data_IF_627933587764
#
_entry.id   IF_627933587764
#
_cell.length_a   1.000
_cell.length_b   1.000
_cell.length_c   1.000
_cell.angle_alpha   90.00
_cell.angle_beta   90.00
_cell.angle_gamma   90.00
#
_symmetry.space_group_name_H-M   'P 1'
#
loop_
_entity.id
_entity.type
_entity.pdbx_description
1 polymer ?
#
# COMPACT_ATOMS: atom_id res chain seq x y z
N UNK A 1 -10.28 18.89 -62.91
CA UNK A 1 -11.98 19.28 -61.99
C UNK A 1 -12.94 18.09 -61.40
N UNK A 2 -12.60 17.95 -60.20
CA UNK A 2 -13.44 16.36 -59.91
C UNK A 2 -12.52 15.08 -60.03
N UNK A 3 -12.60 14.17 -59.61
CA UNK A 3 -13.38 13.90 -58.67
C UNK A 3 -12.46 12.97 -57.53
N UNK A 4 -12.22 13.93 -56.18
CA UNK A 4 -11.44 12.74 -55.23
C UNK A 4 -12.49 12.02 -54.48
N UNK A 5 -12.17 10.90 -54.72
CA UNK A 5 -11.70 9.96 -52.53
C UNK A 5 -13.24 9.83 -52.02
N UNK A 6 -13.27 8.44 -52.55
CA UNK A 6 -14.50 7.92 -51.08
C UNK A 6 -14.50 6.07 -51.07
N UNK A 7 -13.29 5.82 -50.84
CA UNK A 7 -13.26 4.84 -50.21
C UNK A 7 -12.84 4.85 -49.14
N UNK A 8 -12.75 5.04 -47.71
CA UNK A 8 -12.28 4.55 -46.38
C UNK A 8 -13.04 5.25 -45.28
N UNK A 9 -14.22 4.65 -44.95
CA UNK A 9 -14.94 4.74 -43.81
C UNK A 9 -14.91 3.22 -43.03
N UNK A 10 -14.32 3.25 -42.21
CA UNK A 10 -13.90 1.56 -41.62
C UNK A 10 -13.34 1.42 -40.65
N UNK A 11 -13.07 2.25 -39.74
CA UNK A 11 -12.14 2.71 -38.51
C UNK A 11 -12.72 2.75 -37.35
N UNK A 12 -13.64 1.70 -36.86
CA UNK A 12 -14.24 2.10 -35.58
C UNK A 12 -13.34 2.67 -34.50
N UNK A 13 -13.37 3.64 -34.34
CA UNK A 13 -12.59 3.86 -33.11
C UNK A 13 -13.03 3.08 -31.74
N UNK A 14 -12.26 1.86 -31.63
CA UNK A 14 -12.48 1.45 -30.35
C UNK A 14 -11.87 2.48 -28.85
N UNK A 15 -13.07 3.18 -28.53
CA UNK A 15 -12.82 4.17 -27.02
C UNK A 15 -11.71 2.77 -26.31
N UNK A 16 -10.38 3.59 -25.44
CA UNK A 16 -9.81 3.10 -24.90
C UNK A 16 -10.31 2.94 -23.62
N UNK A 17 -10.25 1.64 -23.13
CA UNK A 17 -10.95 1.72 -22.01
C UNK A 17 -10.07 1.97 -20.52
N UNK A 18 -10.78 2.67 -20.06
CA UNK A 18 -9.80 3.28 -18.94
C UNK A 18 -9.85 2.22 -17.75
N UNK A 19 -8.06 1.99 -17.23
CA UNK A 19 -7.90 1.39 -16.48
C UNK A 19 -7.80 0.70 -15.58
N UNK A 20 -9.29 0.69 -14.97
CA UNK A 20 -10.02 0.09 -13.43
C UNK A 20 -9.45 -1.15 -13.37
N UNK A 21 -9.15 -2.14 -14.23
CA UNK A 21 -9.14 -3.47 -14.36
C UNK A 21 -8.06 -3.80 -13.91
N UNK A 22 -6.89 -2.69 -14.15
CA UNK A 22 -5.17 -2.75 -14.01
C UNK A 22 -4.90 -2.68 -12.66
N UNK A 23 -5.51 -2.29 -11.82
CA UNK A 23 -5.28 -2.20 -10.34
C UNK A 23 -5.45 -3.17 -9.55
N UNK A 24 -6.22 -4.58 -9.95
CA UNK A 24 -7.25 -4.85 -8.86
C UNK A 24 -6.50 -6.05 -8.83
N UNK A 25 -6.10 -6.98 -8.00
CA UNK A 25 -5.55 -8.33 -7.44
C UNK A 25 -4.25 -8.29 -8.45
N UNK A 26 -3.23 -7.22 -7.32
CA UNK A 26 -1.57 -7.11 -8.03
C UNK A 26 -0.80 -7.29 -7.77
N UNK A 27 0.61 -7.01 -7.54
CA UNK A 27 1.34 -6.94 -6.56
C UNK A 27 2.43 -6.01 -7.05
N UNK A 28 2.78 -5.09 -5.87
CA UNK A 28 3.72 -4.19 -6.55
C UNK A 28 4.96 -4.31 -7.06
N UNK A 29 5.50 -3.60 -7.97
CA UNK A 29 6.91 -4.12 -8.63
C UNK A 29 8.14 -3.69 -7.38
N UNK A 30 8.17 -4.48 -6.57
CA UNK A 30 8.86 -4.09 -5.14
C UNK A 30 9.80 -5.60 -4.61
N UNK A 31 11.09 -5.68 -4.18
CA UNK A 31 11.59 -6.77 -3.47
C UNK A 31 10.73 -6.69 -2.03
N UNK A 32 10.86 -8.22 -1.80
CA UNK A 32 10.10 -9.45 -2.31
C UNK A 32 9.05 -10.19 -2.97
N UNK A 33 8.26 -9.00 -3.12
CA UNK A 33 6.77 -9.09 -3.79
C UNK A 33 7.27 -9.99 -5.11
N UNK A 34 6.41 -10.93 -4.96
CA UNK A 34 6.00 -11.96 -6.46
C UNK A 34 5.58 -11.15 -7.63
N UNK A 35 5.50 -11.30 -8.63
CA UNK A 35 4.92 -10.92 -9.54
C UNK A 35 3.76 -10.53 -10.08
N UNK A 36 3.03 -11.67 -9.87
CA UNK A 36 1.07 -11.79 -9.66
C UNK A 36 0.76 -12.33 -8.09
N UNK A 37 -0.30 -12.07 -7.28
CA UNK A 37 -0.65 -13.01 -7.06
C UNK A 37 -1.16 -14.16 -6.58
N UNK A 38 -0.76 -15.28 -5.86
CA UNK A 38 -1.38 -16.48 -5.72
C UNK A 38 -1.30 -17.19 -4.58
N UNK A 39 -2.04 -18.26 -4.30
CA UNK A 39 -2.32 -19.27 -3.12
C UNK A 39 -0.56 -19.76 -2.41
N UNK A 40 -0.83 -19.50 -1.34
CA UNK A 40 0.28 -19.46 -0.63
C UNK A 40 -0.08 -20.41 1.10
N UNK A 41 0.01 -21.88 0.97
CA UNK A 41 -0.09 -22.75 2.01
C UNK A 41 0.29 -21.94 2.86
N UNK A 42 1.52 -21.76 3.40
CA UNK A 42 2.15 -21.82 4.46
C UNK A 42 3.07 -20.76 4.85
N UNK A 43 2.18 -19.68 4.98
CA UNK A 43 2.07 -18.35 5.29
C UNK A 43 2.11 -18.40 7.19
N UNK A 44 2.96 -17.46 7.58
CA UNK A 44 3.66 -17.97 8.72
C UNK A 44 2.54 -16.84 9.68
N UNK A 45 2.34 -17.00 10.76
CA UNK A 45 1.52 -16.54 11.57
C UNK A 45 0.40 -15.55 11.55
N UNK A 46 0.75 -13.89 11.52
CA UNK A 46 -0.02 -12.87 11.19
C UNK A 46 -0.64 -12.61 9.90
N UNK A 47 0.53 -13.84 8.63
CA UNK A 47 0.23 -13.59 7.27
C UNK A 47 -0.70 -14.49 7.22
N UNK A 48 -1.28 -15.41 8.01
CA UNK A 48 -2.22 -16.29 7.88
C UNK A 48 -3.40 -15.96 6.47
N UNK A 49 -3.85 -14.92 7.21
CA UNK A 49 -4.95 -14.32 6.80
C UNK A 49 -4.67 -13.97 5.03
N UNK A 50 -3.74 -13.85 4.04
CA UNK A 50 -3.44 -13.77 2.97
C UNK A 50 -2.97 -15.21 1.88
N UNK A 51 -3.11 -16.36 2.46
CA UNK A 51 -2.56 -17.75 2.27
C UNK A 51 -3.45 -18.09 0.73
N UNK A 52 -4.47 -17.99 0.75
CA UNK A 52 -5.57 -17.85 -0.65
C UNK A 52 -5.33 -17.40 -1.78
N UNK A 53 -4.85 -16.26 -1.61
CA UNK A 53 -4.29 -15.47 -2.55
C UNK A 53 -3.46 -13.94 -1.86
N UNK A 54 -2.09 -14.19 -2.59
CA UNK A 54 -1.02 -13.36 -1.72
C UNK A 54 0.07 -12.92 -2.72
N UNK A 55 0.85 -11.47 -2.14
CA UNK A 55 1.83 -11.61 -2.96
C UNK A 55 3.05 -11.73 -2.68
N UNK A 56 3.42 -12.14 -1.36
CA UNK A 56 4.38 -12.96 -0.24
C UNK A 56 4.42 -14.48 -0.46
N UNK A 57 5.78 -14.46 0.10
CA UNK A 57 6.01 -16.32 -0.17
C UNK A 57 6.11 -16.39 1.50
N UNK A 58 6.00 -17.85 1.13
CA UNK A 58 6.06 -18.13 2.82
C UNK A 58 7.76 -17.82 3.37
N UNK A 59 8.50 -17.85 2.56
CA UNK A 59 9.83 -17.33 3.05
C UNK A 59 9.85 -15.99 3.76
N UNK A 60 8.75 -14.98 2.54
CA UNK A 60 8.91 -13.69 2.95
C UNK A 60 7.96 -13.93 4.55
N UNK A 61 6.86 -14.41 4.25
CA UNK A 61 6.13 -14.39 5.99
C UNK A 61 6.80 -14.71 7.11
N UNK A 62 7.78 -15.83 6.43
CA UNK A 62 8.81 -16.40 8.16
C UNK A 62 9.56 -14.85 8.38
N UNK A 63 10.10 -14.19 7.40
CA UNK A 63 11.36 -13.34 7.47
C UNK A 63 10.67 -12.11 8.16
N UNK A 64 9.56 -11.84 7.88
CA UNK A 64 8.71 -10.73 8.42
C UNK A 64 8.57 -11.21 10.44
N UNK A 65 9.10 -12.45 10.64
CA UNK A 65 9.10 -12.47 12.28
C UNK A 65 10.17 -13.01 12.95
N UNK A 66 10.95 -12.42 11.98
CA UNK A 66 12.17 -12.34 12.48
C UNK A 66 12.54 -11.05 12.85
N UNK A 67 13.72 -11.16 14.57
CA UNK A 67 13.42 -9.86 15.24
C UNK A 67 14.32 -8.86 14.80
N UNK A 68 15.32 -9.30 13.57
CA UNK A 68 15.57 -8.16 12.52
C UNK A 68 15.21 -8.84 11.24
N UNK A 69 13.93 -8.00 10.72
CA UNK A 69 13.70 -8.03 9.42
C UNK A 69 14.76 -7.80 8.35
N UNK A 70 14.78 -8.89 7.72
CA UNK A 70 16.20 -9.01 6.75
C UNK A 70 15.39 -7.47 5.52
N UNK A 71 13.78 -7.59 5.83
CA UNK A 71 13.12 -7.31 4.23
C UNK A 71 13.32 -5.60 4.59
N UNK A 72 13.62 -4.79 5.82
CA UNK A 72 13.61 -3.71 5.96
C UNK A 72 14.85 -2.99 6.68
N UNK A 73 15.56 -3.74 7.56
CA UNK A 73 16.71 -3.11 8.31
C UNK A 73 16.38 -2.49 9.36
N UNK A 74 15.52 -2.75 10.18
CA UNK A 74 15.14 -2.43 11.21
C UNK A 74 15.26 -3.24 11.93
N UNK A 75 15.13 -3.31 13.44
CA UNK A 75 14.46 -4.13 14.21
C UNK A 75 13.33 -3.57 15.10
N UNK A 76 12.21 -4.36 15.54
CA UNK A 76 11.45 -3.96 16.46
C UNK A 76 11.61 -3.66 17.42
N UNK A 77 12.92 -4.18 18.47
CA UNK A 77 13.76 -3.99 19.56
C UNK A 77 14.56 -3.05 19.70
N UNK A 78 14.53 -2.25 19.01
CA UNK A 78 15.99 -1.37 18.68
C UNK A 78 16.00 -0.31 19.97
N UNK A 79 14.59 -0.23 20.67
CA UNK A 79 14.74 0.49 22.25
C UNK A 79 14.28 -0.69 23.11
N UNK A 80 14.61 -1.70 23.19
CA UNK A 80 14.39 -2.67 24.02
C UNK A 80 12.66 -3.51 23.58
N UNK A 81 12.62 -4.02 24.51
CA UNK A 81 11.62 -5.27 24.23
C UNK A 81 10.19 -4.41 24.07
N UNK A 82 10.17 -4.96 23.02
CA UNK A 82 8.45 -4.47 22.64
C UNK A 82 7.58 -4.70 23.68
N UNK A 83 6.52 -4.14 23.37
CA UNK A 83 5.01 -5.21 24.15
C UNK A 83 4.22 -5.74 23.20
N UNK A 84 4.03 -7.17 23.61
CA UNK A 84 3.47 -8.20 22.54
C UNK A 84 2.57 -7.57 21.37
N UNK A 85 1.35 -7.41 22.58
CA UNK A 85 -0.11 -6.41 21.49
C UNK A 85 0.66 -5.38 20.55
N UNK A 86 1.96 -4.48 20.68
CA UNK A 86 2.01 -3.64 19.67
C UNK A 86 3.39 -4.34 18.74
N UNK A 87 3.48 -4.85 18.97
CA UNK A 87 4.54 -5.86 18.22
C UNK A 87 3.78 -6.95 17.25
N UNK A 88 2.87 -7.49 17.59
CA UNK A 88 1.71 -8.20 16.62
C UNK A 88 0.96 -6.84 15.67
N UNK A 89 1.13 -5.41 16.24
CA UNK A 89 0.41 -4.41 14.82
C UNK A 89 1.42 -4.36 14.23
N UNK A 90 2.75 -4.27 14.45
CA UNK A 90 3.79 -4.23 13.17
C UNK A 90 3.72 -5.33 12.16
N UNK A 91 4.11 -7.03 13.40
CA UNK A 91 4.18 -7.78 12.33
C UNK A 91 3.14 -7.48 11.82
N UNK A 92 1.52 -8.05 11.71
CA UNK A 92 0.38 -7.67 10.87
C UNK A 92 0.66 -6.65 9.75
N UNK A 93 0.81 -5.19 10.27
CA UNK A 93 1.13 -4.37 9.10
C UNK A 93 2.16 -4.72 7.66
N UNK A 94 3.31 -5.29 8.51
CA UNK A 94 4.09 -6.11 7.37
C UNK A 94 3.36 -7.28 6.68
N UNK A 95 2.96 -8.21 7.26
CA UNK A 95 2.51 -8.77 6.52
C UNK A 95 0.84 -8.20 5.48
N UNK A 96 0.73 -7.17 6.01
CA UNK A 96 -0.56 -6.53 5.12
C UNK A 96 0.51 -5.59 3.62
N UNK A 97 1.46 -5.20 3.91
CA UNK A 97 2.22 -4.37 2.93
C UNK A 97 2.76 -5.54 1.88
N UNK A 98 3.11 -6.57 2.68
CA UNK A 98 3.88 -7.71 1.70
C UNK A 98 3.06 -8.67 1.28
N UNK A 99 1.73 -9.01 1.72
CA UNK A 99 0.90 -10.11 0.97
C UNK A 99 -0.19 -9.75 0.00
N UNK A 100 -0.95 -8.53 0.40
CA UNK A 100 -1.89 -7.78 0.08
C UNK A 100 -2.23 -7.85 -1.50
N UNK A 101 -3.16 -8.56 -2.20
CA UNK A 101 -2.96 -8.20 -3.62
C UNK A 101 -4.21 -7.31 -3.90
N UNK A 102 -4.66 -6.25 -3.11
CA UNK A 102 -5.48 -5.24 -3.15
C UNK A 102 -4.87 -4.08 -2.15
N UNK A 103 -4.00 -3.41 -2.55
CA UNK A 103 -2.92 -2.83 -2.69
C UNK A 103 -2.98 -1.59 -3.63
N UNK A 104 -2.99 -2.11 -5.05
CA UNK A 104 -3.17 -1.57 -6.34
C UNK A 104 -3.35 -0.30 -6.64
N UNK A 105 -4.88 0.38 -6.06
CA UNK A 105 -5.13 1.81 -6.31
C UNK A 105 -4.03 2.73 -5.62
N UNK A 106 -3.19 2.29 -4.83
CA UNK A 106 -2.08 2.92 -3.87
C UNK A 106 -0.76 2.62 -4.38
N UNK A 107 -0.61 1.99 -5.33
CA UNK A 107 0.92 1.78 -5.92
C UNK A 107 1.56 2.90 -6.60
N UNK A 108 2.56 3.70 -5.93
CA UNK A 108 3.20 4.82 -7.24
C UNK A 108 4.70 4.23 -7.28
N UNK A 109 5.37 4.85 -8.50
CA UNK A 109 6.15 4.57 -9.20
C UNK A 109 7.82 5.54 -8.48
N UNK A 110 8.03 5.46 -7.71
CA UNK A 110 8.90 6.19 -6.79
C UNK A 110 10.42 6.19 -7.23
N UNK A 111 10.71 6.10 -8.41
CA UNK A 111 12.70 5.51 -8.57
C UNK A 111 12.50 5.46 -10.23
N UNK A 112 13.52 6.46 -10.61
CA UNK A 112 14.14 6.62 -11.80
C UNK A 112 14.63 5.17 -12.35
N UNK A 113 15.13 4.21 -11.19
CA UNK A 113 15.28 2.50 -12.67
C UNK A 113 13.90 2.18 -12.35
N UNK A 114 13.55 0.71 -13.02
CA UNK A 114 12.21 0.32 -13.58
C UNK A 114 11.74 -0.57 -12.87
N UNK A 115 12.21 -0.21 -11.78
CA UNK A 115 11.69 -1.70 -10.69
C UNK A 115 11.74 -1.39 -8.74
N UNK A 116 11.04 -0.01 -8.44
CA UNK A 116 10.74 0.30 -7.02
C UNK A 116 9.17 1.16 -7.19
N UNK A 117 8.27 0.61 -7.37
CA UNK A 117 7.02 0.49 -6.71
C UNK A 117 6.71 0.72 -5.48
N UNK A 118 5.84 1.75 -5.07
CA UNK A 118 5.46 1.38 -3.95
C UNK A 118 4.29 1.86 -3.21
N UNK A 119 3.50 1.39 -2.01
CA UNK A 119 1.80 2.24 -1.26
C UNK A 119 2.23 3.26 -0.90
N UNK A 120 1.20 4.58 -1.65
CA UNK A 120 1.52 5.66 -0.76
C UNK A 120 -0.60 5.45 -0.67
N UNK A 121 -0.22 6.40 0.49
CA UNK A 121 -1.95 7.39 0.80
C UNK A 121 -2.80 5.91 0.71
N UNK A 122 -2.94 4.79 1.58
CA UNK A 122 -3.76 3.49 1.29
C UNK A 122 -4.46 3.74 3.07
N UNK A 123 -5.95 3.81 2.54
CA UNK A 123 -6.47 4.08 3.84
C UNK A 123 -6.88 3.75 4.81
N UNK A 124 -6.19 3.15 5.92
CA UNK A 124 -6.09 2.58 7.03
C UNK A 124 -7.37 2.60 7.63
N UNK A 125 -8.30 1.85 8.18
CA UNK A 125 -9.75 2.17 9.21
C UNK A 125 -9.05 2.98 10.35
N UNK A 126 -10.28 3.23 10.69
CA UNK A 126 -9.80 3.95 11.52
C UNK A 126 -9.65 3.37 13.33
N UNK A 127 -10.27 1.81 13.49
CA UNK A 127 -10.09 1.40 14.41
C UNK A 127 -9.01 0.49 14.46
N UNK A 128 -8.10 0.46 13.06
CA UNK A 128 -7.23 -0.50 12.74
C UNK A 128 -5.54 0.37 13.29
N UNK A 129 -5.93 1.63 13.35
CA UNK A 129 -5.01 3.06 13.59
C UNK A 129 -5.02 3.19 15.12
N UNK A 130 -6.02 3.23 15.71
CA UNK A 130 -6.28 3.97 16.79
C UNK A 130 -5.77 2.86 18.11
N UNK A 131 -6.21 1.47 17.18
CA UNK A 131 -5.96 0.02 18.11
C UNK A 131 -4.47 0.18 18.17
N UNK A 132 -4.03 -0.07 17.20
CA UNK A 132 -2.22 -0.20 16.89
C UNK A 132 -1.49 1.09 17.92
N UNK A 133 -1.92 2.67 17.74
CA UNK A 133 -1.15 3.53 18.52
C UNK A 133 -1.65 3.11 20.13
N UNK A 134 -2.75 2.80 20.28
CA UNK A 134 -3.25 2.53 22.16
C UNK A 134 -2.57 1.14 22.45
N UNK A 135 -2.05 0.20 21.81
CA UNK A 135 -1.49 -0.93 22.32
C UNK A 135 0.09 -0.57 22.09
N UNK A 136 0.87 0.48 21.36
CA UNK A 136 1.68 0.94 21.46
C UNK A 136 2.46 1.61 22.52
N UNK A 137 1.43 2.26 23.19
CA UNK A 137 1.57 3.77 23.94
C UNK A 137 2.57 3.55 24.98
N UNK A 138 3.16 2.18 25.36
CA UNK A 138 4.12 1.97 26.85
C UNK A 138 5.58 1.49 25.90
N UNK A 139 5.33 0.82 24.64
CA UNK A 139 6.29 0.61 24.27
C UNK A 139 7.39 2.28 23.62
N UNK A 140 8.73 1.65 23.28
CA UNK A 140 9.34 2.88 23.13
C UNK A 140 10.26 2.81 21.37
N UNK A 141 10.65 3.93 21.55
CA UNK A 141 11.46 4.28 19.89
C UNK A 141 12.23 5.53 20.31
N UNK A 142 12.99 5.91 18.84
CA UNK A 142 13.79 6.49 18.65
C UNK A 142 13.96 7.41 17.44
N UNK A 143 12.82 6.96 16.88
CA UNK A 143 12.31 7.96 15.00
C UNK A 143 11.10 7.54 15.02
N UNK A 144 10.19 8.27 14.06
CA UNK A 144 9.24 8.87 13.63
C UNK A 144 9.01 7.87 12.42
N UNK A 145 10.35 8.26 11.56
CA UNK A 145 10.50 7.02 10.09
C UNK A 145 10.90 6.41 10.10
N UNK A 146 10.60 5.28 10.06
CA UNK A 146 11.59 3.72 10.70
C UNK A 146 11.51 3.12 8.47
N UNK A 147 11.51 3.86 7.70
CA UNK A 147 11.88 3.31 6.19
C UNK A 147 13.55 3.36 5.68
N UNK A 148 14.30 4.80 6.37
CA UNK A 148 15.37 4.26 6.30
C UNK A 148 16.01 5.31 7.42
N UNK A 149 17.29 5.51 7.17
CA UNK A 149 18.54 6.62 8.19
C UNK A 149 18.54 6.20 9.23
N UNK A 150 18.94 4.99 9.81
CA UNK A 150 19.15 3.69 10.97
C UNK A 150 20.91 4.00 11.34
N UNK A 151 20.86 4.23 12.34
CA UNK A 151 22.62 4.03 12.10
C UNK A 151 22.84 2.39 12.43
N UNK A 152 24.30 2.06 12.44
CA UNK A 152 24.48 0.73 12.20
C UNK A 152 25.63 0.43 12.81
N UNK A 153 25.51 -0.69 13.94
CA UNK A 153 26.33 -0.89 14.92
C UNK A 153 26.57 -2.21 15.15
N UNK A 154 27.52 -3.19 15.09
CA UNK A 154 27.73 -4.79 14.97
C UNK A 154 26.76 -5.38 13.99
N UNK A 155 26.50 -4.73 12.59
CA UNK A 155 25.41 -5.35 12.08
C UNK A 155 24.30 -5.76 11.97
N UNK A 156 23.63 -4.78 13.29
CA UNK A 156 22.48 -4.50 13.28
C UNK A 156 21.97 -3.08 13.37
N UNK A 157 20.63 -2.64 12.93
CA UNK A 157 20.19 -1.34 13.00
C UNK A 157 20.17 -0.96 14.00
N UNK A 158 20.35 0.37 14.68
CA UNK A 158 20.20 1.10 16.09
C UNK A 158 19.36 2.56 16.02
N UNK A 159 19.26 3.12 16.67
CA UNK A 159 18.93 4.50 16.83
C UNK A 159 20.03 5.26 16.62
N UNK A 160 20.17 6.73 15.52
CA UNK A 160 20.69 7.60 15.39
C UNK A 160 21.34 8.26 17.06
N UNK A 161 22.59 8.51 17.16
CA UNK A 161 23.71 8.65 17.92
C UNK A 161 22.82 10.19 19.13
N UNK A 162 21.56 10.87 18.65
CA UNK A 162 20.87 12.14 18.56
C UNK A 162 19.83 11.57 18.72
N UNK A 163 19.16 10.35 18.94
CA UNK A 163 17.60 9.97 18.95
C UNK A 163 17.50 9.11 20.13
N UNK A 164 17.28 9.56 21.16
CA UNK A 164 17.62 8.86 22.73
C UNK A 164 15.50 7.92 22.73
N UNK A 165 15.49 7.27 23.14
CA UNK A 165 14.52 6.07 23.25
C UNK A 165 13.29 6.98 23.65
N UNK A 166 12.43 6.70 23.51
CA UNK A 166 11.24 7.46 24.16
C UNK A 166 10.12 6.80 24.16
N UNK A 167 8.96 6.71 25.01
CA UNK A 167 7.66 6.01 24.59
C UNK A 167 7.37 6.90 23.03
N UNK A 168 6.60 5.78 22.88
CA UNK A 168 5.64 5.96 21.39
C UNK A 168 5.09 7.60 21.08
N UNK A 169 4.19 7.84 22.16
CA UNK A 169 3.08 9.02 22.28
C UNK A 169 4.23 10.52 21.95
N UNK A 170 6.23 9.90 22.38
CA UNK A 170 6.57 11.27 22.01
C UNK A 170 6.81 11.66 20.75
N UNK A 171 7.40 10.57 20.10
CA UNK A 171 7.11 10.38 18.31
C UNK A 171 6.04 10.36 17.44
N UNK A 172 5.31 9.82 18.28
CA UNK A 172 3.66 9.42 17.57
C UNK A 172 2.73 10.49 18.13
N UNK A 173 2.45 11.77 18.54
CA UNK A 173 1.32 11.91 19.48
C UNK A 173 -0.06 11.67 19.70
N UNK A 174 -0.25 10.78 18.09
CA UNK A 174 -1.52 11.20 18.01
C UNK A 174 -1.71 9.23 16.79
N UNK A 175 -2.57 8.51 16.88
CA UNK A 175 -2.81 7.74 15.98
C UNK A 175 -2.62 7.95 14.72
N UNK A 176 -3.22 8.79 14.31
CA UNK A 176 -2.34 9.16 12.30
C UNK A 176 -0.88 9.02 12.72
N UNK A 177 -0.29 10.50 13.54
CA UNK A 177 1.25 10.54 13.25
C UNK A 177 1.67 9.11 13.85
N UNK A 178 1.02 7.89 13.79
CA UNK A 178 1.40 6.42 13.65
C UNK A 178 1.62 6.15 12.52
N UNK A 179 0.34 5.89 11.76
CA UNK A 179 -0.26 5.15 10.87
C UNK A 179 0.69 6.22 9.84
N UNK A 180 0.58 7.09 9.72
CA UNK A 180 0.79 8.34 8.21
C UNK A 180 2.59 7.95 8.45
N UNK A 181 3.23 8.57 9.53
CA UNK A 181 4.41 8.63 9.39
C UNK A 181 5.06 7.75 9.75
N UNK A 182 5.19 6.63 9.95
CA UNK A 182 5.96 5.26 10.59
C UNK A 182 6.82 4.93 9.54
N UNK A 183 6.17 4.28 7.91
CA UNK A 183 6.29 3.84 6.81
C UNK A 183 6.27 5.14 5.66
N UNK A 184 6.81 6.34 6.09
CA UNK A 184 7.19 7.65 5.12
C UNK A 184 5.72 7.62 4.29
N UNK A 185 4.26 7.82 4.94
CA UNK A 185 3.25 7.59 3.76
C UNK A 185 2.70 6.63 3.45
N UNK A 186 3.09 5.39 3.92
CA UNK A 186 2.49 4.39 2.97
C UNK A 186 1.06 4.17 3.22
N UNK A 187 0.86 4.28 4.46
CA UNK A 187 -0.66 4.14 4.74
C UNK A 187 -0.83 5.69 4.98
N UNK A 188 -2.64 6.22 4.97
CA UNK A 188 -3.07 7.05 5.40
C UNK A 188 -4.21 6.76 6.62
N UNK A 189 -4.24 7.81 7.66
CA UNK A 189 -5.06 7.63 8.67
C UNK A 189 -6.81 8.20 7.89
N UNK A 190 -7.43 6.78 7.43
CA UNK A 190 -9.09 7.11 7.39
C UNK A 190 -10.18 7.73 8.49
N UNK A 191 -10.71 8.33 8.06
CA UNK A 191 -12.11 8.55 9.39
C UNK A 191 -13.07 7.33 9.22
N UNK A 192 -12.83 6.54 8.57
CA UNK A 192 -13.97 5.64 8.05
C UNK A 192 -13.61 4.40 9.17
N UNK A 193 -14.92 3.39 9.52
CA UNK A 193 -15.04 2.21 10.09
C UNK A 193 -14.58 1.09 9.28
N UNK A 194 -13.85 0.21 10.16
CA UNK A 194 -13.86 -1.36 9.66
C UNK A 194 -15.49 -1.67 8.96
N UNK A 195 -15.28 -2.54 7.76
CA UNK A 195 -16.92 -3.24 7.14
C UNK A 195 -17.29 -1.78 6.65
N UNK A 196 -16.86 -0.51 6.14
CA UNK A 196 -17.51 0.50 5.62
C UNK A 196 -17.53 0.30 3.91
N UNK A 197 -16.54 -0.82 3.62
CA UNK A 197 -16.11 -0.93 2.84
C UNK A 197 -15.06 0.38 1.59
N UNK A 198 -14.82 1.31 2.96
CA UNK A 198 -14.17 2.93 2.42
C UNK A 198 -13.06 2.82 2.89
N UNK A 199 -12.60 1.80 3.40
CA UNK A 199 -11.17 2.03 4.26
C UNK A 199 -10.43 0.49 4.23
N UNK A 200 -9.58 0.24 4.07
CA UNK A 200 -8.24 -1.04 4.31
C UNK A 200 -8.19 -1.29 5.27
N UNK A 201 -8.25 -2.78 5.98
CA UNK A 201 -8.75 -3.72 6.87
C UNK A 201 -6.76 -4.50 6.88
N UNK A 202 -6.11 -4.04 7.93
CA UNK A 202 -5.26 -5.18 8.29
C UNK A 202 -5.26 -6.02 9.19
N UNK A 203 -6.38 -6.20 9.63
CA UNK A 203 -6.94 -7.24 10.44
C UNK A 203 -8.21 -7.67 10.03
N UNK A 204 -8.74 -9.13 9.34
CA UNK A 204 -9.69 -9.49 9.30
C UNK A 204 -9.71 -11.24 9.29
N UNK A 205 -10.86 -11.32 9.05
CA UNK A 205 -11.16 -13.15 9.60
C UNK A 205 -11.43 -14.03 8.36
N UNK A 206 -10.32 -14.63 7.77
CA UNK A 206 -10.10 -15.05 6.99
C UNK A 206 -11.50 -16.08 6.54
N UNK A 207 -12.44 -16.39 6.84
CA UNK A 207 -13.31 -17.41 6.62
C UNK A 207 -14.51 -16.81 6.29
N UNK A 208 -14.37 -15.07 6.61
CA UNK A 208 -15.63 -14.40 5.99
C UNK A 208 -15.12 -13.59 4.93
N UNK A 209 -13.90 -14.22 4.11
CA UNK A 209 -13.44 -13.66 3.30
C UNK A 209 -12.41 -12.14 3.57
N UNK A 210 -11.50 -11.29 2.48
CA UNK A 210 -11.03 -10.67 2.66
C UNK A 210 -11.80 -8.96 2.14
N UNK A 211 -12.06 -8.35 3.32
CA UNK A 211 -12.86 -7.26 2.86
C UNK A 211 -12.48 -5.98 1.79
N UNK A 212 -10.62 -6.29 1.92
CA UNK A 212 -10.09 -5.37 0.74
C UNK A 212 -10.00 -5.37 -0.31
N UNK A 213 -11.14 -6.84 -0.97
CA UNK A 213 -10.97 -6.46 -2.56
C UNK A 213 -12.45 -5.71 -2.94
N UNK A 214 -13.64 -5.77 -2.36
CA UNK A 214 -14.58 -4.52 -2.32
C UNK A 214 -13.73 -3.10 -2.23
N UNK A 215 -12.89 -2.78 -1.28
CA UNK A 215 -12.10 -1.63 -0.96
C UNK A 215 -11.46 -1.34 -2.42
N UNK A 216 -10.60 -2.51 -2.31
CA UNK A 216 -9.93 -1.92 -3.83
C UNK A 216 -10.97 -1.76 -5.21
N UNK A 217 -11.65 -2.79 -5.25
CA UNK A 217 -12.82 -2.22 -6.32
C UNK A 217 -13.11 -1.07 -6.49
N UNK A 218 -13.49 -0.39 -5.56
CA UNK A 218 -14.27 0.78 -5.13
C UNK A 218 -13.34 1.97 -5.73
N UNK A 219 -11.85 1.65 -5.30
CA UNK A 219 -10.81 3.31 -5.43
C UNK A 219 -10.30 3.04 -6.88
N UNK A 220 -10.47 1.18 -7.50
CA UNK A 220 -10.12 1.40 -8.75
C UNK A 220 -11.34 1.61 -9.50
N UNK A 221 -12.29 2.34 -9.65
CA UNK A 221 -13.17 2.78 -10.37
C UNK A 221 -13.81 3.95 -10.76
N UNK A 222 -13.73 4.50 -12.44
CA UNK A 222 -13.32 5.27 -13.37
C UNK A 222 -13.95 6.69 -12.77
N UNK A 223 -15.12 6.70 -11.93
CA UNK A 223 -16.03 7.81 -11.49
C UNK A 223 -14.42 9.20 -10.49
N UNK A 224 -13.60 8.51 -10.16
CA UNK A 224 -12.21 9.58 -9.83
C UNK A 224 -11.03 9.42 -11.15
N UNK A 225 -11.42 8.88 -12.01
CA UNK A 225 -10.34 8.99 -13.26
C UNK A 225 -10.54 9.44 -14.13
N UNK A 226 -12.58 10.13 -14.25
CA UNK A 226 -12.04 10.95 -15.84
C UNK A 226 -11.36 12.44 -15.64
N UNK A 227 -10.24 12.62 -14.46
CA UNK A 227 -9.47 14.17 -14.19
C UNK A 227 -8.45 13.82 -15.20
N UNK A 228 -7.95 12.53 -15.22
CA UNK A 228 -6.42 11.93 -16.10
C UNK A 228 -6.84 11.70 -17.47
N UNK A 229 -7.96 11.79 -18.22
CA UNK A 229 -8.16 10.96 -19.35
C UNK A 229 -7.78 12.43 -20.26
N UNK A 230 -6.90 12.56 -21.10
CA UNK A 230 -6.76 13.57 -21.69
C UNK A 230 -8.09 13.32 -22.86
N UNK A 231 -9.17 13.83 -22.40
CA UNK A 231 -10.19 13.94 -23.27
C UNK A 231 -9.88 14.26 -24.87
N UNK A 232 -10.00 13.66 -26.16
CA UNK A 232 -10.19 14.06 -27.25
C UNK A 232 -10.81 15.42 -27.28
N UNK A 233 -10.31 16.41 -26.86
CA UNK A 233 -10.71 18.02 -27.16
C UNK A 233 -11.66 17.83 -28.61
N UNK A 234 -12.81 17.33 -29.09
CA UNK A 234 -13.30 18.13 -29.86
C UNK A 234 -13.63 19.09 -30.52
N UNK A 235 -12.38 19.63 -31.40
CA UNK A 235 -12.56 20.87 -31.57
C UNK A 235 -13.62 20.83 -32.15
N UNK A 236 -15.09 21.15 -32.34
CA UNK A 236 -15.68 21.22 -33.49
C UNK A 236 -15.15 22.54 -34.56
N UNK A 237 -14.23 21.79 -35.65
CA UNK A 237 -14.57 22.86 -37.07
C UNK A 237 -15.74 23.48 -37.32
N UNK A 238 -15.77 24.61 -36.95
CA UNK A 238 -16.79 25.37 -37.47
C UNK A 238 -15.74 25.80 -38.87
N UNK A 239 -16.53 25.30 -39.92
CA UNK A 239 -16.53 25.60 -40.74
C UNK A 239 -17.17 27.16 -41.18
N UNK A 240 -16.55 28.33 -41.47
CA UNK A 240 -17.18 28.84 -42.28
C UNK A 240 -17.90 29.16 -43.44
N UNK A 241 -19.01 28.57 -43.33
CA UNK A 241 -19.63 29.07 -44.57
C UNK A 241 -19.48 30.69 -44.79
N UNK A 242 -19.03 31.00 -46.37
CA UNK A 242 -18.83 32.50 -46.76
C UNK A 242 -18.96 32.28 -47.93
N UNK A 243 -19.97 33.21 -48.31
CA UNK A 243 -20.49 33.09 -49.67
C UNK A 243 -19.54 32.94 -50.65
#
# INVERSE_FOLDING_TARGET
MGWWWRLLLGLWAVPPTCTGRELLNVCMNAKPHKPEPSPEAELYEECIPWKDNACCTASTSWEAHLDVSLLYNFSLVHCGLMMPDCQRHFLQAICFYQCSPNLGPWIQKVGPHWQAERVLDAPLCLEDCERWWADCRTSHTCKSDWLGSWAWSRGKPRCPERAPCRPFPHYFPTPADLCERIWSGSFRASPERRGSGRCLQKWFEPARGNPNAEVARRFASPARSWARCPGLLAFPLLLPLLS
#
